data_IF_801301779502
#
_entry.id   IF_801301779502
#
_cell.length_a   1.000
_cell.length_b   1.000
_cell.length_c   1.000
_cell.angle_alpha   90.00
_cell.angle_beta   90.00
_cell.angle_gamma   90.00
#
_symmetry.space_group_name_H-M   'P 1'
#
loop_
_entity.id
_entity.type
_entity.pdbx_description
1 polymer ?
#
# COMPACT_ATOMS: atom_id res chain seq x y z
N UNK A 1 22.64 -17.69 54.84
CA UNK A 1 23.03 -18.42 53.47
C UNK A 1 21.45 -18.53 52.74
N UNK A 2 20.23 -17.72 53.31
CA UNK A 2 18.97 -17.96 52.75
C UNK A 2 18.59 -16.83 52.05
N UNK A 3 19.30 -15.65 51.53
CA UNK A 3 18.65 -14.30 50.71
C UNK A 3 19.12 -14.83 49.27
N UNK A 4 19.95 -15.49 48.64
CA UNK A 4 19.98 -16.05 47.14
C UNK A 4 19.05 -16.84 46.72
N UNK A 5 18.30 -17.48 47.27
CA UNK A 5 17.54 -18.44 46.48
C UNK A 5 16.24 -18.29 46.19
N UNK A 6 15.67 -16.53 46.93
CA UNK A 6 14.49 -16.41 46.60
C UNK A 6 14.37 -15.09 45.32
N UNK A 7 15.51 -14.45 45.10
CA UNK A 7 15.87 -13.54 43.79
C UNK A 7 15.74 -14.57 42.75
N UNK A 8 15.90 -15.97 42.31
CA UNK A 8 16.19 -16.68 41.49
C UNK A 8 14.86 -17.28 40.83
N UNK A 9 14.03 -17.54 42.35
CA UNK A 9 12.41 -18.36 41.87
C UNK A 9 11.65 -17.08 41.43
N UNK A 10 11.65 -15.86 42.29
CA UNK A 10 11.27 -14.90 41.66
C UNK A 10 11.61 -14.28 40.31
N UNK A 11 12.48 -14.43 39.69
CA UNK A 11 13.23 -14.23 38.55
C UNK A 11 12.80 -15.32 37.61
N UNK A 12 12.45 -16.47 37.84
CA UNK A 12 12.27 -17.77 37.04
C UNK A 12 10.73 -17.74 37.14
N UNK A 13 10.01 -17.44 38.10
CA UNK A 13 8.54 -16.98 37.68
C UNK A 13 7.96 -16.10 36.91
N UNK A 14 8.84 -14.88 36.77
CA UNK A 14 8.47 -13.88 35.93
C UNK A 14 9.01 -13.90 34.09
N UNK A 15 10.06 -15.17 34.18
CA UNK A 15 10.71 -15.22 32.44
C UNK A 15 9.23 -16.46 32.42
N UNK A 16 8.48 -17.36 33.10
CA UNK A 16 7.83 -18.10 33.02
C UNK A 16 6.28 -17.14 32.85
N UNK A 17 5.58 -16.27 33.12
CA UNK A 17 4.87 -15.70 33.41
C UNK A 17 4.79 -15.30 31.55
N UNK A 18 5.72 -14.35 31.21
CA UNK A 18 6.35 -13.74 30.04
C UNK A 18 5.62 -14.75 29.02
N UNK A 19 6.84 -16.07 29.25
CA UNK A 19 6.34 -17.05 28.35
C UNK A 19 4.72 -17.56 28.43
N UNK A 20 4.21 -17.56 28.82
CA UNK A 20 2.90 -17.64 29.31
C UNK A 20 1.91 -16.82 28.61
N UNK A 21 2.54 -15.74 28.21
CA UNK A 21 1.66 -14.54 28.35
C UNK A 21 2.09 -14.41 26.73
N UNK A 22 3.34 -14.53 25.94
CA UNK A 22 3.56 -14.46 24.44
C UNK A 22 2.39 -16.08 23.77
N UNK A 23 3.07 -17.03 24.53
CA UNK A 23 1.94 -18.66 23.79
C UNK A 23 0.64 -18.03 24.05
N UNK A 24 -0.01 -17.54 24.70
CA UNK A 24 -1.50 -16.70 24.98
C UNK A 24 -1.95 -16.24 23.64
N UNK A 25 -1.01 -14.92 23.77
CA UNK A 25 -1.18 -14.00 22.33
C UNK A 25 -1.25 -15.38 20.73
N UNK A 26 -0.21 -15.85 20.68
CA UNK A 26 -0.03 -16.69 19.25
C UNK A 26 -1.07 -17.48 19.52
N UNK A 27 -2.25 -17.92 20.42
CA UNK A 27 -3.30 -19.05 20.31
C UNK A 27 -4.33 -18.27 20.51
N UNK A 28 -4.28 -16.93 20.58
CA UNK A 28 -5.47 -15.91 20.33
C UNK A 28 -5.15 -15.18 19.11
N UNK A 29 -4.02 -15.40 18.12
CA UNK A 29 -4.36 -15.09 17.07
C UNK A 29 -4.59 -15.77 16.05
N UNK A 30 -4.60 -17.70 16.36
CA UNK A 30 -4.74 -18.56 15.50
C UNK A 30 -5.82 -18.40 14.66
N UNK A 31 -7.21 -17.97 15.28
CA UNK A 31 -8.18 -17.87 14.26
C UNK A 31 -8.06 -17.12 12.91
N UNK A 32 -7.31 -15.59 12.70
CA UNK A 32 -7.15 -14.79 12.29
C UNK A 32 -6.18 -15.50 11.29
N UNK A 33 -4.84 -16.09 11.46
CA UNK A 33 -3.84 -16.81 10.92
C UNK A 33 -4.84 -17.63 9.90
N UNK A 34 -5.51 -19.06 10.46
CA UNK A 34 -6.20 -19.74 9.67
C UNK A 34 -7.36 -18.81 8.40
N UNK A 35 -7.86 -18.03 9.03
CA UNK A 35 -8.77 -16.81 8.01
C UNK A 35 -8.07 -16.30 6.94
N UNK A 36 -6.34 -15.93 7.09
CA UNK A 36 -6.13 -15.28 6.22
C UNK A 36 -4.90 -15.93 5.51
N UNK A 37 -4.67 -17.39 5.47
CA UNK A 37 -3.98 -18.57 4.94
C UNK A 37 -4.06 -18.53 3.85
N UNK A 38 -2.93 -18.53 2.83
CA UNK A 38 -2.88 -18.29 0.99
C UNK A 38 -3.56 -17.73 1.08
N UNK A 39 -4.19 -16.12 1.44
CA UNK A 39 -4.84 -15.47 0.63
C UNK A 39 -3.86 -14.05 0.41
N UNK A 40 -4.39 -13.73 -0.96
CA UNK A 40 -3.43 -12.25 -1.28
C UNK A 40 -4.03 -10.64 -0.85
N UNK A 41 -3.27 -10.61 -0.21
CA UNK A 41 -3.45 -8.78 0.41
C UNK A 41 -2.82 -8.04 -0.08
N UNK A 42 -3.56 -6.81 -0.87
CA UNK A 42 -2.77 -5.58 -1.22
C UNK A 42 -2.56 -4.97 -0.43
N UNK A 43 -1.61 -4.15 -0.35
CA UNK A 43 -0.75 -3.09 1.00
C UNK A 43 -0.20 -1.99 -0.21
N UNK A 44 -1.18 -1.06 -0.31
CA UNK A 44 -0.69 0.55 -0.71
C UNK A 44 0.15 1.07 0.36
N UNK A 45 1.38 1.41 0.20
CA UNK A 45 2.53 2.48 1.06
C UNK A 45 2.69 3.20 0.17
N UNK A 46 2.86 4.15 0.84
CA UNK A 46 3.11 5.96 0.43
C UNK A 46 2.87 7.10 1.09
N UNK A 47 2.75 8.19 0.93
CA UNK A 47 2.40 9.69 1.13
C UNK A 47 3.66 9.54 1.95
N UNK A 48 3.21 10.82 3.18
CA UNK A 48 3.86 10.75 4.83
C UNK A 48 3.98 9.54 5.44
N UNK A 49 3.09 8.53 5.15
CA UNK A 49 3.61 7.67 6.35
C UNK A 49 4.67 6.81 5.48
N UNK A 50 6.09 7.14 4.20
CA UNK A 50 7.30 7.28 4.27
C UNK A 50 8.08 8.25 4.49
N UNK A 51 7.38 9.36 4.69
CA UNK A 51 8.58 10.51 5.47
C UNK A 51 9.53 9.75 6.45
N UNK A 52 11.07 9.98 6.14
CA UNK A 52 11.85 9.29 7.22
C UNK A 52 12.47 8.28 6.62
N UNK A 53 12.17 7.79 4.93
CA UNK A 53 12.30 6.71 4.62
C UNK A 53 11.49 5.33 4.76
N UNK A 54 11.62 4.10 4.73
CA UNK A 54 10.86 3.02 4.98
C UNK A 54 10.78 2.49 6.28
N UNK A 55 9.64 2.93 7.04
CA UNK A 55 9.19 2.29 8.21
C UNK A 55 9.72 1.10 8.69
N UNK A 56 10.52 0.32 10.02
CA UNK A 56 11.07 -0.47 10.43
C UNK A 56 9.56 -1.88 10.69
N UNK A 57 8.53 -0.99 11.49
CA UNK A 57 7.38 -1.29 11.45
C UNK A 57 6.64 -1.99 10.32
N UNK A 58 6.33 -1.08 9.29
CA UNK A 58 5.74 -1.73 8.06
C UNK A 58 6.37 -2.91 7.88
N UNK A 59 7.77 -2.76 7.86
CA UNK A 59 8.93 -3.68 7.00
C UNK A 59 8.51 -5.37 7.74
N UNK A 60 8.48 -5.26 8.89
CA UNK A 60 8.22 -6.77 10.03
C UNK A 60 7.04 -6.46 9.47
N UNK A 61 5.87 -5.80 9.67
CA UNK A 61 4.45 -6.29 9.65
C UNK A 61 4.32 -7.24 8.26
N UNK A 62 5.00 -6.65 6.84
CA UNK A 62 4.91 -7.43 5.66
C UNK A 62 5.26 -8.68 5.81
N UNK A 63 7.09 -8.47 6.78
CA UNK A 63 7.69 -10.07 6.67
C UNK A 63 6.43 -10.94 7.73
N UNK A 64 5.68 -10.86 8.85
CA UNK A 64 4.98 -11.45 9.62
C UNK A 64 3.96 -11.95 9.04
N UNK A 65 3.11 -10.80 7.63
CA UNK A 65 2.00 -11.47 6.99
C UNK A 65 2.22 -12.44 6.63
N UNK A 66 3.54 -12.39 5.88
CA UNK A 66 4.02 -13.65 5.08
C UNK A 66 4.61 -15.00 5.53
N UNK A 67 5.17 -14.90 6.80
CA UNK A 67 5.47 -15.98 7.60
C UNK A 67 4.23 -16.41 8.19
N UNK A 68 3.21 -15.70 7.94
CA UNK A 68 1.66 -16.71 8.96
C UNK A 68 0.57 -16.86 7.70
N UNK A 69 1.67 -17.08 6.30
CA UNK A 69 0.66 -17.69 5.30
C UNK A 69 -0.21 -16.80 4.74
N UNK A 70 -0.21 -15.31 4.91
CA UNK A 70 -0.43 -14.30 4.17
C UNK A 70 0.32 -14.51 2.65
N UNK A 71 -0.03 -13.96 1.67
CA UNK A 71 0.77 -13.53 0.20
C UNK A 71 0.62 -11.82 0.41
N UNK A 72 1.59 -11.17 1.05
CA UNK A 72 1.33 -9.51 1.00
C UNK A 72 1.81 -9.04 -0.44
N UNK A 73 1.23 -7.95 -1.43
CA UNK A 73 1.61 -7.50 -2.47
C UNK A 73 1.96 -6.05 -1.89
N UNK A 74 3.00 -5.34 -2.41
CA UNK A 74 2.97 -4.01 -1.59
C UNK A 74 2.93 -3.46 -2.91
N UNK A 75 2.32 -1.95 -3.04
CA UNK A 75 2.30 -1.28 -4.21
C UNK A 75 2.79 0.27 -3.64
N UNK A 76 3.60 0.94 -3.86
CA UNK A 76 3.96 2.35 -3.12
C UNK A 76 4.08 2.83 -4.17
N UNK A 77 4.05 4.43 -3.12
CA UNK A 77 4.00 5.75 -4.09
C UNK A 77 5.79 6.39 -4.08
N UNK A 78 5.33 7.74 -3.81
CA UNK A 78 6.66 8.41 -3.97
C UNK A 78 6.24 9.58 -4.01
N UNK A 79 5.73 10.50 -4.08
CA UNK A 79 5.26 11.92 -4.60
C UNK A 79 6.35 12.76 -4.18
N UNK A 80 6.40 13.01 -2.68
CA UNK A 80 7.80 13.54 -2.24
C UNK A 80 9.20 13.43 -2.79
N UNK A 81 9.41 12.53 -2.64
CA UNK A 81 11.10 12.10 -3.22
C UNK A 81 10.94 12.15 -5.02
N UNK A 82 9.86 12.05 -5.33
CA UNK A 82 9.86 12.58 -6.84
C UNK A 82 10.17 14.19 -7.14
N UNK A 83 9.06 14.91 -6.40
CA UNK A 83 9.74 16.36 -5.82
C UNK A 83 10.25 17.11 -5.76
N UNK A 84 11.29 16.14 -4.75
CA UNK A 84 12.44 16.47 -4.33
C UNK A 84 13.38 16.41 -5.16
N UNK A 85 13.63 15.58 -5.73
CA UNK A 85 14.44 15.31 -7.45
C UNK A 85 14.07 15.84 -8.42
N UNK A 86 13.19 16.12 -8.94
CA UNK A 86 12.51 17.12 -9.73
C UNK A 86 13.85 18.72 -9.58
N UNK A 87 13.05 19.00 -8.48
CA UNK A 87 13.37 20.08 -7.41
C UNK A 87 15.22 20.66 -8.16
N UNK A 88 16.16 19.45 -7.22
CA UNK A 88 17.33 19.03 -7.60
C UNK A 88 18.01 19.48 -9.21
N UNK A 89 17.09 18.41 -10.17
CA UNK A 89 17.21 18.83 -11.35
C UNK A 89 16.70 19.80 -12.44
N UNK A 90 16.08 20.51 -11.19
CA UNK A 90 15.43 22.14 -11.83
C UNK A 90 14.44 21.84 -12.82
N UNK A 91 13.58 20.44 -12.88
CA UNK A 91 12.64 20.44 -13.39
C UNK A 91 11.24 21.28 -13.22
N UNK A 92 10.60 21.94 -13.48
CA UNK A 92 9.39 22.43 -13.38
C UNK A 92 8.35 21.26 -12.61
N UNK A 93 7.52 21.68 -11.88
CA UNK A 93 6.74 20.69 -11.27
C UNK A 93 5.58 20.86 -11.12
N UNK A 94 4.54 20.46 -11.76
CA UNK A 94 2.75 21.15 -10.98
C UNK A 94 1.69 20.30 -10.56
N UNK A 95 0.97 20.59 -10.02
CA UNK A 95 -0.61 19.72 -10.01
C UNK A 95 -1.92 20.24 -10.41
N UNK A 96 -2.51 19.00 -10.75
CA UNK A 96 -3.72 19.69 -10.79
C UNK A 96 -4.64 18.35 -10.67
N UNK A 97 -5.63 18.77 -9.22
CA UNK A 97 -6.56 18.08 -8.60
C UNK A 97 -5.70 17.01 -7.87
N UNK A 98 -4.39 17.37 -7.53
CA UNK A 98 -3.59 16.37 -6.85
C UNK A 98 -2.98 15.24 -7.67
N UNK A 99 -2.92 15.69 -9.31
CA UNK A 99 -2.47 14.45 -10.06
C UNK A 99 -1.15 15.78 -10.20
N UNK A 100 0.07 14.89 -10.79
CA UNK A 100 1.29 15.35 -10.95
C UNK A 100 0.92 15.70 -12.29
N UNK A 101 1.32 16.74 -13.47
CA UNK A 101 1.32 17.31 -14.43
C UNK A 101 3.00 16.41 -15.01
N UNK A 102 2.54 15.59 -15.60
CA UNK A 102 4.05 14.89 -15.95
C UNK A 102 4.46 14.94 -17.17
N UNK A 103 5.21 16.32 -18.05
CA UNK A 103 6.09 16.06 -19.33
C UNK A 103 6.76 14.95 -19.84
N UNK A 104 7.67 15.05 -20.86
CA UNK A 104 8.37 14.10 -21.27
C UNK A 104 9.72 13.97 -20.42
N UNK A 105 10.37 15.32 -20.00
CA UNK A 105 11.13 14.61 -19.33
C UNK A 105 11.03 14.78 -17.34
N UNK A 106 10.09 15.22 -17.38
CA UNK A 106 9.65 14.75 -15.83
C UNK A 106 8.90 13.00 -15.67
N UNK A 107 8.82 12.63 -16.59
CA UNK A 107 8.76 10.94 -16.69
C UNK A 107 9.52 10.29 -16.68
N UNK A 108 11.05 10.87 -17.48
CA UNK A 108 11.99 9.50 -17.13
C UNK A 108 12.22 10.22 -15.52
N UNK A 109 12.38 10.85 -14.65
CA UNK A 109 12.84 11.34 -13.61
C UNK A 109 11.54 10.59 -12.80
N UNK A 110 10.43 10.28 -13.08
CA UNK A 110 9.75 9.48 -11.89
C UNK A 110 9.58 7.81 -12.21
N UNK A 111 10.12 7.85 -13.13
CA UNK A 111 10.13 6.08 -13.31
C UNK A 111 11.50 5.84 -12.90
N UNK A 112 12.78 6.80 -12.85
CA UNK A 112 13.73 6.22 -12.52
C UNK A 112 13.95 6.59 -10.67
N UNK A 113 13.17 7.25 -9.88
CA UNK A 113 13.04 7.74 -8.43
C UNK A 113 11.78 6.49 -7.99
N UNK A 114 11.16 5.86 -8.86
CA UNK A 114 9.82 4.88 -8.60
C UNK A 114 10.76 3.47 -8.11
N UNK A 115 10.86 3.07 -9.44
CA UNK A 115 11.75 1.94 -9.73
C UNK A 115 13.36 1.34 -9.13
N UNK A 116 13.59 2.46 -8.97
CA UNK A 116 15.18 2.22 -8.75
C UNK A 116 15.16 2.80 -7.32
N UNK A 117 14.91 4.25 -7.03
CA UNK A 117 15.29 4.31 -5.90
C UNK A 117 14.23 4.26 -4.61
N UNK A 118 12.95 4.29 -4.43
CA UNK A 118 12.28 3.71 -3.80
C UNK A 118 11.62 2.34 -3.42
N UNK A 119 11.98 2.04 -4.52
CA UNK A 119 11.24 0.23 -5.29
C UNK A 119 12.54 -0.15 -4.10
N UNK A 120 13.47 0.23 -4.04
CA UNK A 120 14.55 -1.12 -4.05
C UNK A 120 14.84 -0.18 -2.41
N UNK A 121 14.92 0.83 -2.03
CA UNK A 121 14.90 1.26 0.07
C UNK A 121 13.72 0.08 0.05
N UNK A 122 12.47 -0.12 0.09
CA UNK A 122 11.54 -0.70 0.33
C UNK A 122 11.45 -2.32 0.54
N UNK A 123 12.36 -3.23 -1.05
CA UNK A 123 12.76 -4.38 -0.91
C UNK A 123 13.81 -4.37 0.21
N UNK A 124 14.84 -3.59 0.35
CA UNK A 124 16.08 -3.91 1.67
C UNK A 124 15.52 -3.60 2.34
N UNK A 125 14.65 -2.95 2.72
CA UNK A 125 14.04 -3.21 4.22
C UNK A 125 13.21 -4.11 4.65
N UNK A 126 12.04 -4.73 3.60
CA UNK A 126 11.33 -6.47 3.40
C UNK A 126 12.29 -6.63 3.84
N UNK A 127 13.83 -7.10 3.19
CA UNK A 127 14.63 -7.92 3.52
C UNK A 127 15.77 -8.04 4.80
N UNK A 128 16.04 -6.84 4.62
CA UNK A 128 16.25 -6.57 6.49
C UNK A 128 15.63 -7.01 7.72
N UNK A 129 14.53 -7.00 7.64
CA UNK A 129 13.56 -7.83 7.82
C UNK A 129 13.44 -9.05 8.28
N UNK A 130 13.91 -9.59 7.46
CA UNK A 130 14.03 -11.03 7.41
C UNK A 130 13.09 -11.96 6.34
N UNK A 131 12.41 -10.98 5.70
CA UNK A 131 11.52 -11.27 4.04
C UNK A 131 12.34 -11.36 2.86
N UNK A 132 11.91 -12.08 1.77
CA UNK A 132 12.58 -12.13 0.63
C UNK A 132 10.99 -11.42 -0.38
N UNK A 133 12.02 -10.20 -0.68
CA UNK A 133 11.16 -9.01 -1.26
C UNK A 133 11.76 -9.05 -2.37
N UNK A 134 11.08 -8.73 -4.10
CA UNK A 134 11.15 -8.66 -4.86
C UNK A 134 10.81 -7.17 -5.58
N UNK A 135 11.44 -6.39 -6.35
CA UNK A 135 10.88 -5.03 -6.69
C UNK A 135 10.84 -4.98 -8.05
N UNK A 136 9.32 -4.43 -9.19
CA UNK A 136 9.08 -4.58 -10.36
C UNK A 136 8.20 -3.17 -10.21
N UNK A 137 7.68 -3.01 -11.43
CA UNK A 137 7.22 -1.95 -11.71
C UNK A 137 5.99 -2.74 -13.05
N UNK A 138 5.27 -1.70 -12.92
CA UNK A 138 3.77 -2.17 -13.83
C UNK A 138 4.32 -2.60 -15.48
N UNK A 139 5.91 -2.18 -15.80
CA UNK A 139 6.14 -2.61 -17.24
C UNK A 139 6.41 -4.11 -17.30
N UNK A 140 7.29 -4.26 -15.89
CA UNK A 140 7.84 -5.99 -16.12
C UNK A 140 6.80 -6.80 -16.16
N UNK A 141 6.95 -7.41 -17.04
CA UNK A 141 6.09 -8.69 -18.01
C UNK A 141 4.97 -8.46 -18.00
N UNK A 142 4.67 -7.10 -18.70
CA UNK A 142 3.40 -6.05 -19.00
C UNK A 142 2.15 -6.22 -17.76
N UNK A 143 2.63 -5.93 -16.57
CA UNK A 143 1.90 -6.26 -15.60
C UNK A 143 0.57 -5.24 -15.70
N UNK A 144 1.29 -3.49 -15.82
CA UNK A 144 0.28 -2.59 -15.63
C UNK A 144 0.43 -2.14 -17.40
N UNK A 145 -0.56 -2.65 -18.24
CA UNK A 145 -1.16 -1.64 -19.65
C UNK A 145 -1.53 -0.63 -19.15
N UNK A 146 -1.34 0.42 -19.53
CA UNK A 146 -2.08 2.00 -19.59
C UNK A 146 -1.92 2.98 -20.35
N UNK A 147 -2.86 3.71 -20.28
CA UNK A 147 -3.68 4.59 -20.92
C UNK A 147 -3.14 5.84 -20.72
N UNK A 148 -3.45 7.23 -21.76
CA UNK A 148 -3.20 8.44 -21.29
C UNK A 148 -4.27 8.46 -20.49
N UNK A 149 -4.44 9.52 -19.17
CA UNK A 149 -5.56 9.64 -18.53
C UNK A 149 -5.92 10.94 -19.18
N UNK A 150 -7.50 10.79 -19.46
CA UNK A 150 -8.94 11.55 -19.78
C UNK A 150 -8.60 12.49 -18.89
N UNK A 151 -8.48 13.50 -18.50
CA UNK A 151 -8.84 14.66 -17.05
C UNK A 151 -9.61 15.99 -17.35
N UNK A 152 -10.59 15.89 -16.64
CA UNK A 152 -11.14 17.12 -16.58
C UNK A 152 -11.28 18.09 -15.20
N UNK A 153 -11.20 19.34 -15.37
CA UNK A 153 -10.61 20.09 -14.11
C UNK A 153 -11.95 21.39 -14.78
N UNK A 154 -12.68 21.22 -13.62
CA UNK A 154 -13.53 22.99 -13.67
C UNK A 154 -14.33 22.42 -14.60
N UNK A 155 -14.46 21.55 -15.62
CA UNK A 155 -15.14 21.75 -16.74
C UNK A 155 -14.40 21.64 -18.14
N UNK A 156 -13.19 21.68 -17.58
CA UNK A 156 -12.22 22.23 -19.32
C UNK A 156 -11.37 20.52 -19.14
N UNK A 157 -10.79 20.04 -20.11
CA UNK A 157 -10.38 19.11 -20.41
C UNK A 157 -7.98 19.56 -20.43
N UNK A 158 -7.76 18.89 -19.38
CA UNK A 158 -6.65 18.99 -19.17
C UNK A 158 -5.44 18.33 -19.42
N UNK A 159 -4.69 18.50 -20.01
CA UNK A 159 -3.27 17.75 -20.52
C UNK A 159 -2.49 17.12 -18.97
N UNK A 160 -2.71 16.35 -18.79
CA UNK A 160 -1.38 16.11 -17.91
C UNK A 160 -0.13 15.50 -18.28
N UNK A 161 -0.21 15.35 -19.64
CA UNK A 161 1.24 14.33 -20.11
C UNK A 161 1.52 13.27 -19.95
N UNK A 162 2.43 12.65 -19.65
CA UNK A 162 2.58 11.24 -19.06
C UNK A 162 2.23 11.07 -18.03
N UNK A 163 0.51 11.36 -17.06
CA UNK A 163 -0.10 10.86 -16.62
C UNK A 163 -1.07 9.57 -17.24
N UNK A 164 -0.61 8.19 -16.40
CA UNK A 164 -1.87 7.44 -16.91
C UNK A 164 -2.74 6.32 -16.12
N UNK A 165 -3.51 5.86 -16.37
CA UNK A 165 -4.78 4.93 -16.01
C UNK A 165 -4.55 3.41 -16.79
N UNK A 166 -4.67 2.41 -15.52
CA UNK A 166 -4.62 1.01 -15.76
C UNK A 166 -5.66 1.10 -17.06
N UNK A 167 -5.47 0.14 -17.77
CA UNK A 167 -6.39 -0.26 -19.12
C UNK A 167 -5.97 -2.14 -18.86
N UNK A 168 -4.86 -2.41 -18.66
CA UNK A 168 -5.19 -3.87 -18.85
C UNK A 168 -3.88 -4.03 -17.57
N UNK A 169 -4.46 -5.43 -16.22
CA UNK A 169 -3.78 -5.50 -15.37
C UNK A 169 -3.48 -7.49 -15.86
N UNK A 170 -1.64 -7.88 -15.86
CA UNK A 170 -1.71 -9.06 -16.26
C UNK A 170 -1.03 -9.72 -14.77
N UNK A 171 -1.80 -10.39 -14.00
CA UNK A 171 -1.39 -10.47 -12.42
C UNK A 171 -0.13 -12.04 -12.81
N UNK A 172 0.00 -12.97 -14.10
CA UNK A 172 0.50 -13.68 -13.92
C UNK A 172 2.01 -13.98 -12.99
N UNK A 173 2.78 -12.08 -13.65
CA UNK A 173 4.43 -12.56 -13.09
C UNK A 173 3.79 -12.12 -11.81
N UNK A 174 3.35 -11.56 -10.85
CA UNK A 174 2.71 -11.83 -9.24
C UNK A 174 2.50 -13.27 -8.44
N UNK A 175 1.69 -13.90 -9.66
CA UNK A 175 1.34 -15.17 -9.28
C UNK A 175 2.31 -16.51 -8.91
N UNK A 176 3.24 -15.86 -10.39
CA UNK A 176 4.42 -16.43 -9.72
C UNK A 176 5.46 -16.35 -9.07
N UNK A 177 5.95 -14.55 -9.30
CA UNK A 177 6.95 -14.46 -7.70
C UNK A 177 6.28 -15.12 -6.64
N UNK A 178 4.92 -15.14 -5.92
CA UNK A 178 4.56 -15.39 -4.56
C UNK A 178 4.69 -16.77 -4.75
N UNK A 179 4.45 -18.09 -5.91
CA UNK A 179 4.80 -19.24 -6.02
C UNK A 179 5.94 -19.26 -5.84
N UNK A 180 7.00 -18.61 -5.78
CA UNK A 180 8.32 -18.75 -4.79
C UNK A 180 9.13 -18.28 -3.75
N UNK A 181 7.66 -18.10 -3.40
CA UNK A 181 7.73 -17.78 -2.20
C UNK A 181 8.74 -15.94 -1.82
N UNK A 182 8.25 -15.10 -2.71
CA UNK A 182 8.41 -13.58 -2.34
C UNK A 182 7.50 -12.59 -2.42
N UNK A 183 8.11 -11.53 -2.10
CA UNK A 183 7.28 -10.40 -1.92
C UNK A 183 6.94 -9.12 -2.66
N UNK A 184 6.18 -9.51 -3.61
CA UNK A 184 6.13 -8.38 -4.76
C UNK A 184 6.34 -6.91 -4.09
N UNK A 185 7.31 -6.11 -4.81
CA UNK A 185 6.87 -4.89 -4.33
C UNK A 185 6.79 -4.05 -5.93
N UNK A 186 5.48 -3.44 -6.09
CA UNK A 186 5.58 -2.82 -7.30
C UNK A 186 5.51 -1.13 -7.30
N UNK A 187 6.04 -0.78 -8.01
CA UNK A 187 6.40 0.81 -8.58
C UNK A 187 5.12 1.11 -8.96
N UNK A 188 4.16 2.57 -9.26
CA UNK A 188 3.22 2.72 -9.85
C UNK A 188 3.49 3.30 -11.50
N UNK A 189 4.36 2.64 -12.41
CA UNK A 189 4.34 2.85 -13.49
C UNK A 189 3.76 1.97 -15.12
N UNK A 190 3.15 2.44 -15.81
CA UNK A 190 2.72 1.64 -16.58
C UNK A 190 3.49 1.52 -17.92
N UNK A 191 3.25 0.77 -18.62
CA UNK A 191 3.54 0.72 -20.43
C UNK A 191 1.92 1.08 -20.99
N UNK A 192 2.77 1.86 -21.62
CA UNK A 192 1.50 1.98 -23.25
C UNK A 192 1.74 1.40 -24.32
N UNK A 193 0.55 1.06 -25.09
CA UNK A 193 0.95 0.00 -26.05
C UNK A 193 1.85 0.35 -27.37
N UNK A 194 2.78 1.68 -26.99
CA UNK A 194 3.61 2.27 -28.33
C UNK A 194 4.81 2.67 -27.70
N UNK A 195 5.08 1.38 -26.20
CA UNK A 195 6.53 1.80 -25.74
C UNK A 195 5.82 3.30 -25.07
N UNK A 196 5.47 3.88 -24.26
CA UNK A 196 5.26 4.78 -23.67
C UNK A 196 5.51 4.33 -22.26
N UNK A 197 6.08 5.72 -21.47
CA UNK A 197 5.44 5.23 -20.07
C UNK A 197 4.97 6.23 -19.57
N UNK A 198 3.93 5.95 -18.35
CA UNK A 198 3.18 6.51 -17.58
C UNK A 198 3.36 6.75 -16.10
N UNK A 199 3.29 7.50 -15.95
CA UNK A 199 3.14 7.74 -14.17
C UNK A 199 1.71 7.50 -13.77
N UNK A 200 1.32 6.82 -12.64
CA UNK A 200 0.20 6.17 -12.21
C UNK A 200 -0.33 6.55 -10.93
N UNK A 201 -1.62 7.09 -10.37
CA UNK A 201 -1.30 7.30 -9.22
C UNK A 201 -1.34 5.47 -8.85
N UNK A 202 -0.13 5.42 -7.49
CA UNK A 202 -0.39 4.42 -6.59
C UNK A 202 -1.78 3.85 -5.91
N UNK A 203 -2.50 4.76 -5.36
CA UNK A 203 -4.03 3.94 -5.06
C UNK A 203 -4.84 2.90 -6.26
N UNK A 204 -4.06 3.71 -7.16
CA UNK A 204 -5.33 3.43 -8.68
C UNK A 204 -4.32 2.28 -9.43
N UNK A 205 -3.07 2.18 -8.91
CA UNK A 205 -2.42 0.96 -9.87
C UNK A 205 -2.85 -0.19 -8.03
N UNK A 206 -2.96 -0.09 -7.43
CA UNK A 206 -3.43 -0.70 -6.08
C UNK A 206 -5.03 -1.35 -6.29
N UNK A 207 -5.92 -0.65 -6.29
CA UNK A 207 -6.73 -1.06 -6.44
C UNK A 207 -7.06 -2.13 -8.28
N UNK A 208 -6.47 -1.41 -9.10
CA UNK A 208 -6.76 -2.12 -10.24
C UNK A 208 -5.75 -3.62 -10.27
N UNK A 209 -4.67 -3.61 -9.39
CA UNK A 209 -3.88 -5.07 -8.81
C UNK A 209 -4.80 -6.07 -8.49
N UNK A 210 -5.29 -5.13 -6.89
CA UNK A 210 -6.27 -6.32 -5.98
C UNK A 210 -7.53 -6.53 -6.70
N UNK A 211 -8.10 -6.00 -7.32
CA UNK A 211 -9.65 -6.66 -8.40
C UNK A 211 -9.01 -7.77 -9.31
N UNK A 212 -7.73 -7.55 -10.15
CA UNK A 212 -6.87 -8.46 -11.05
C UNK A 212 -6.47 -10.04 -10.30
N UNK A 213 -6.03 -9.50 -8.89
CA UNK A 213 -5.67 -10.74 -8.18
C UNK A 213 -6.64 -11.30 -7.55
N UNK A 214 -8.00 -10.77 -7.24
CA UNK A 214 -9.03 -11.27 -6.56
C UNK A 214 -8.22 -10.82 -4.95
N UNK A 215 -8.21 -10.37 -4.80
CA UNK A 215 -7.45 -9.53 -3.70
C UNK A 215 -8.36 -10.27 -2.40
N UNK A 216 -8.23 -10.64 -1.01
CA UNK A 216 -8.99 -10.69 0.57
C UNK A 216 -9.29 -9.55 0.69
N UNK A 217 -8.08 -8.32 0.59
CA UNK A 217 -7.92 -6.96 1.07
C UNK A 217 -7.22 -6.50 0.16
N UNK A 218 -7.88 -5.30 0.09
CA UNK A 218 -6.86 -3.84 -0.51
C UNK A 218 -6.73 -3.33 0.75
N UNK A 219 -5.35 -2.92 1.10
CA UNK A 219 -5.23 -1.98 2.32
C UNK A 219 -4.38 -0.39 1.65
N UNK A 220 -5.03 0.43 2.39
CA UNK A 220 -4.62 2.01 2.12
C UNK A 220 -3.98 2.59 3.20
N UNK A 221 -2.75 2.41 3.10
CA UNK A 221 -2.25 3.24 4.29
C UNK A 221 -2.05 5.00 3.61
N UNK A 222 -2.42 5.60 4.43
CA UNK A 222 -2.79 6.98 4.33
C UNK A 222 -1.92 7.89 5.58
N UNK A 223 -2.19 9.28 5.79
CA UNK A 223 -1.98 9.90 6.70
C UNK A 223 -3.04 10.20 8.09
N UNK A 224 -4.21 9.64 7.73
CA UNK A 224 -5.67 9.72 8.22
C UNK A 224 -6.32 8.61 9.08
N UNK A 225 -6.49 8.85 9.98
CA UNK A 225 -7.16 7.58 10.65
C UNK A 225 -8.46 6.38 10.25
N UNK A 226 -8.85 7.62 8.83
CA UNK A 226 -9.62 6.53 7.97
C UNK A 226 -10.85 7.69 7.71
N UNK A 227 -12.23 7.23 7.58
CA UNK A 227 -13.26 7.83 6.75
C UNK A 227 -13.74 8.40 8.14
N UNK A 228 -13.84 9.88 8.23
CA UNK A 228 -14.23 10.48 8.82
C UNK A 228 -16.09 11.07 8.81
N UNK A 229 -16.89 11.45 9.69
CA UNK A 229 -18.21 11.94 9.62
C UNK A 229 -18.39 13.18 9.88
N UNK A 230 -18.95 14.06 9.72
CA UNK A 230 -19.07 15.26 9.63
C UNK A 230 -18.37 15.37 11.61
N UNK A 231 -18.66 15.08 12.49
CA UNK A 231 -18.29 15.67 13.62
C UNK A 231 -17.06 15.01 13.85
N UNK A 232 -16.41 14.67 12.82
CA UNK A 232 -14.81 14.08 12.95
C UNK A 232 -14.74 12.30 13.55
N UNK A 233 -15.91 11.48 14.04
CA UNK A 233 -15.76 10.05 13.87
C UNK A 233 -15.34 9.47 13.40
N UNK A 234 -14.56 8.51 13.60
CA UNK A 234 -14.49 7.55 12.57
C UNK A 234 -15.58 6.84 12.01
N UNK A 235 -15.32 6.51 10.92
CA UNK A 235 -16.55 5.42 10.42
C UNK A 235 -16.14 3.96 9.78
N UNK A 236 -16.25 3.51 11.03
CA UNK A 236 -15.44 2.08 11.68
C UNK A 236 -16.18 1.28 9.84
N UNK A 237 -17.03 1.05 9.65
CA UNK A 237 -17.50 0.21 8.17
C UNK A 237 -18.48 1.12 7.43
N UNK A 238 -18.52 0.73 6.02
CA UNK A 238 -19.21 1.70 5.09
C UNK A 238 -19.28 0.40 4.04
N UNK A 239 -20.86 0.39 3.82
CA UNK A 239 -21.16 -0.62 2.43
C UNK A 239 -21.16 0.71 1.23
N UNK A 240 -20.64 -0.09 0.35
CA UNK A 240 -20.26 1.06 -1.16
C UNK A 240 -21.63 1.93 -1.37
N UNK A 241 -22.61 1.75 -1.12
CA UNK A 241 -24.00 2.64 -0.97
C UNK A 241 -23.66 3.90 -0.24
N UNK A 242 -23.39 3.71 1.05
CA UNK A 242 -22.77 4.25 2.38
C UNK A 242 -21.76 5.71 1.89
N UNK A 243 -20.66 5.04 1.26
CA UNK A 243 -19.59 5.55 0.93
C UNK A 243 -20.09 6.52 -0.50
N UNK A 244 -20.82 6.25 -1.50
CA UNK A 244 -21.43 7.40 -2.66
C UNK A 244 -22.33 8.07 -2.12
N UNK A 245 -23.05 7.58 -1.02
CA UNK A 245 -23.98 8.58 -0.61
C UNK A 245 -23.09 10.18 0.31
N UNK A 246 -22.19 9.11 0.82
CA UNK A 246 -21.20 10.31 1.64
C UNK A 246 -20.31 11.26 1.05
N UNK A 247 -20.13 10.96 -0.37
CA UNK A 247 -19.48 11.46 -1.57
C UNK A 247 -20.56 12.40 -1.80
N UNK A 248 -21.86 11.88 -2.26
CA UNK A 248 -22.71 12.93 -2.97
C UNK A 248 -23.22 14.16 -2.14
N UNK A 249 -23.10 14.43 -0.57
CA UNK A 249 -23.41 15.07 0.14
C UNK A 249 -22.51 15.74 1.17
N UNK A 250 -21.34 15.47 0.14
CA UNK A 250 -19.84 16.46 0.62
C UNK A 250 -19.31 16.08 2.47
N UNK A 251 -19.75 14.95 2.95
CA UNK A 251 -19.14 14.56 4.23
C UNK A 251 -17.42 13.65 3.87
N UNK A 252 -17.64 13.01 2.69
CA UNK A 252 -16.22 12.78 2.35
C UNK A 252 -15.89 13.66 1.02
N UNK A 253 -14.90 14.36 1.43
CA UNK A 253 -14.90 15.51 0.24
C UNK A 253 -12.73 15.75 0.09
N UNK A 254 -12.44 16.45 -0.71
CA UNK A 254 -10.86 16.56 -1.08
C UNK A 254 -10.41 15.23 -1.56
N UNK A 255 -9.19 15.33 -0.52
CA UNK A 255 -8.26 13.97 -1.33
C UNK A 255 -8.79 12.64 -0.79
N UNK A 256 -9.81 12.59 0.30
CA UNK A 256 -10.09 11.22 0.63
C UNK A 256 -11.62 10.85 -0.58
N UNK A 257 -12.13 11.32 -1.53
CA UNK A 257 -12.61 11.06 -2.43
C UNK A 257 -11.95 10.07 -3.72
N UNK A 258 -10.64 10.61 -4.38
CA UNK A 258 -10.16 9.69 -5.17
C UNK A 258 -9.46 7.90 -4.61
N UNK A 259 -9.45 8.25 -3.08
CA UNK A 259 -9.14 6.93 -1.99
C UNK A 259 -10.56 6.19 -1.62
N UNK A 260 -11.13 6.52 -1.48
CA UNK A 260 -12.87 6.36 -1.49
C UNK A 260 -13.17 5.51 -2.58
N UNK A 261 -13.24 6.29 -3.90
CA UNK A 261 -13.60 5.78 -5.32
C UNK A 261 -12.37 4.14 -5.58
N UNK A 262 -11.40 4.13 -5.54
CA UNK A 262 -10.60 2.77 -5.47
C UNK A 262 -11.04 1.66 -4.65
N UNK A 263 -11.40 2.14 -3.67
CA UNK A 263 -12.10 1.37 -2.57
C UNK A 263 -13.35 0.68 -2.97
N UNK A 264 -14.01 1.82 -3.80
CA UNK A 264 -15.33 1.62 -4.36
C UNK A 264 -15.07 0.61 -5.49
N UNK A 265 -14.26 0.66 -6.37
CA UNK A 265 -14.14 -0.24 -7.40
C UNK A 265 -13.36 -1.50 -7.31
N UNK A 266 -12.53 -1.56 -6.45
CA UNK A 266 -11.98 -2.37 -6.08
C UNK A 266 -12.59 -3.56 -5.53
N UNK A 267 -13.56 -3.36 -4.68
CA UNK A 267 -14.67 -4.12 -4.13
C UNK A 267 -15.79 -4.58 -5.55
N UNK A 268 -15.83 -3.43 -6.42
CA UNK A 268 -16.80 -3.68 -7.34
C UNK A 268 -16.68 -4.70 -8.38
N UNK A 269 -14.94 -5.12 -8.17
CA UNK A 269 -14.10 -5.75 -9.18
C UNK A 269 -13.58 -7.50 -8.77
N UNK A 270 -14.76 -7.63 -7.06
CA UNK A 270 -14.49 -8.91 -6.44
C UNK A 270 -13.31 -8.51 -4.91
N UNK A 271 -12.80 -7.62 -4.60
CA UNK A 271 -12.31 -7.75 -4.18
C UNK A 271 -12.89 -7.51 -2.88
N UNK A 272 -12.81 -8.30 -1.69
CA UNK A 272 -13.73 -8.92 -0.14
C UNK A 272 -13.92 -7.71 0.52
N UNK A 273 -12.47 -6.37 0.92
CA UNK A 273 -12.84 -5.74 1.67
C UNK A 273 -11.47 -4.54 0.99
N UNK A 274 -12.41 -3.26 1.15
CA UNK A 274 -11.02 -2.00 1.05
C UNK A 274 -10.43 -1.50 2.26
N UNK A 275 -9.72 -1.16 2.48
CA UNK A 275 -9.35 -0.72 4.02
C UNK A 275 -8.79 0.63 3.90
N UNK A 276 -8.70 1.66 5.06
CA UNK A 276 -8.11 3.06 5.03
C UNK A 276 -7.55 2.96 6.51
N UNK A 277 -6.22 2.88 6.07
CA UNK A 277 -5.62 2.78 8.42
C UNK A 277 -4.35 4.20 7.38
N UNK A 278 -4.36 4.75 9.33
CA UNK A 278 -3.23 5.46 9.22
C UNK A 278 -2.22 4.76 9.56
N UNK A 279 -1.15 4.97 7.57
CA UNK A 279 0.01 4.28 8.25
C UNK A 279 1.35 4.59 9.11
N UNK A 280 0.80 5.50 9.63
CA UNK A 280 2.02 6.30 10.79
C UNK A 280 1.59 5.36 12.16
N UNK A 281 1.05 4.82 12.41
CA UNK A 281 0.75 3.90 13.68
C UNK A 281 1.60 2.74 13.75
N UNK A 282 2.26 2.66 14.59
CA UNK A 282 3.25 1.19 13.97
C UNK A 282 2.25 0.21 14.52
N UNK A 283 2.62 -0.94 13.40
CA UNK A 283 2.03 -2.48 13.47
C UNK A 283 0.67 -2.25 13.15
N UNK A 284 0.20 -0.91 12.37
CA UNK A 284 -1.38 -1.30 12.16
C UNK A 284 -1.76 -2.20 10.91
N UNK A 285 -1.00 -2.66 10.34
CA UNK A 285 -1.37 -3.84 9.61
C UNK A 285 -1.79 -4.85 10.49
N UNK A 286 -1.01 -5.28 11.33
CA UNK A 286 -1.29 -6.51 12.71
C UNK A 286 -2.38 -6.14 13.17
N UNK A 287 -2.39 -5.04 13.71
CA UNK A 287 -3.51 -4.54 14.41
C UNK A 287 -5.11 -4.82 13.34
N UNK A 288 -5.34 -4.26 12.23
CA UNK A 288 -6.18 -4.69 10.95
C UNK A 288 -6.60 -6.21 10.94
N UNK A 289 -5.48 -6.79 11.00
CA UNK A 289 -5.47 -8.12 10.52
C UNK A 289 -5.84 -9.29 11.91
N UNK A 290 -5.40 -9.18 12.77
CA UNK A 290 -5.33 -9.91 13.89
C UNK A 290 -5.92 -9.04 15.54
#
# INVERSE_FOLDING_TARGET
MAMQDDTTQDRNLRVMARWRSTARVLVEALPYILKYDNKIIIVKYGGHAMEGGVSEHFAQDIVLMKQTGIDPVVVHGGGPQIGSMLKKLNIASSFVDGLRVTDAAAVEVVEMVLTGSINKQIVSGINAAGGKAVGLSGKDGNLVVARKLDHVSKGEKVDLGFVGQPEKVSPQILRTIIASDLIPVIAPIGAGTKGETFNINADTVAGAVAGAMAAERLILLTDVEGVLDRERKLIPKLSVADARALIADGTISGGMIPKIETAIDAVEQGVHAAVILDGRIPHVLLLELF
#
